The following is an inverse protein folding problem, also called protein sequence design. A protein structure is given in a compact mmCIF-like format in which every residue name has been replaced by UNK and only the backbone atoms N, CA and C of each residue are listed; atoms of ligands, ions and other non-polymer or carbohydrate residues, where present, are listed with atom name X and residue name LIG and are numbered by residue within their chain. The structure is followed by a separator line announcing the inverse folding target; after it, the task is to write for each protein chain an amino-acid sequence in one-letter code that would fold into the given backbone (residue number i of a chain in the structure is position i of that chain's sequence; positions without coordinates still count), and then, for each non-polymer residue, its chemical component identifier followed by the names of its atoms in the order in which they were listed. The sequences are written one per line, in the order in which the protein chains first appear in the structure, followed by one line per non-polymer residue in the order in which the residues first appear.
data_IF_984037748785
#
_entry.id   IF_984037748785
#
_cell.length_a   1.000
_cell.length_b   1.000
_cell.length_c   1.000
_cell.angle_alpha   90.00
_cell.angle_beta   90.00
_cell.angle_gamma   90.00
#
_symmetry.space_group_name_H-M   'P 1'
#
loop_
_entity.id
_entity.type
_entity.pdbx_description
1 polymer ?
#
# COMPACT_ATOMS: atom_id res chain seq x y z
N UNK A 1 17.31 -19.33 33.92
CA UNK A 1 17.01 -19.88 32.65
C UNK A 1 15.79 -19.08 32.44
N UNK A 2 16.12 -17.87 31.57
CA UNK A 2 15.57 -16.59 31.05
C UNK A 2 14.07 -16.86 30.19
N UNK A 3 13.04 -15.94 31.01
CA UNK A 3 11.97 -16.18 29.76
C UNK A 3 11.69 -14.60 29.96
N UNK A 4 12.10 -13.53 28.96
CA UNK A 4 11.74 -13.16 27.40
C UNK A 4 10.13 -12.13 28.35
N UNK A 5 10.32 -10.91 28.65
CA UNK A 5 9.63 -9.92 28.31
C UNK A 5 9.88 -9.00 26.86
N UNK A 6 9.64 -9.21 26.13
CA UNK A 6 9.93 -8.18 24.79
C UNK A 6 8.50 -7.24 25.36
N UNK A 7 8.58 -6.14 25.74
CA UNK A 7 8.17 -5.04 25.83
C UNK A 7 8.70 -3.90 25.06
N UNK A 8 8.06 -4.00 23.90
CA UNK A 8 8.87 -2.93 23.25
C UNK A 8 8.00 -1.72 23.67
N UNK A 9 8.13 -0.82 24.96
CA UNK A 9 8.66 0.04 25.02
C UNK A 9 8.74 1.60 24.28
N UNK A 10 8.10 2.04 23.24
CA UNK A 10 8.35 3.31 22.56
C UNK A 10 9.54 3.99 22.83
N UNK A 11 10.59 3.47 21.72
CA UNK A 11 11.98 4.14 21.79
C UNK A 11 11.68 5.38 20.82
N UNK A 12 11.78 7.02 21.11
CA UNK A 12 11.66 8.08 20.72
C UNK A 12 10.09 8.57 21.66
N UNK A 13 10.20 9.10 22.91
CA UNK A 13 10.16 10.61 23.12
C UNK A 13 11.56 10.78 23.80
N UNK A 14 12.86 10.73 22.20
CA UNK A 14 14.35 11.67 23.34
C UNK A 14 13.70 12.96 23.75
N UNK A 15 13.42 12.45 24.97
CA UNK A 15 13.46 14.29 26.06
C UNK A 15 15.63 14.05 26.15
N UNK A 16 15.71 14.75 24.92
CA UNK A 16 17.19 15.40 24.96
C UNK A 16 16.86 16.59 25.76
N UNK A 17 16.98 17.22 26.89
CA UNK A 17 17.25 17.55 28.18
C UNK A 17 17.02 19.41 27.16
N UNK A 18 15.72 20.10 27.25
CA UNK A 18 15.76 21.43 27.18
C UNK A 18 16.94 21.64 28.49
N UNK A 19 17.91 21.79 29.00
CA UNK A 19 19.02 22.64 29.60
C UNK A 19 18.52 23.98 28.89
N UNK A 20 17.97 24.38 29.78
CA UNK A 20 18.30 26.52 29.72
C UNK A 20 19.16 26.49 29.95
N UNK A 21 19.94 26.70 29.20
CA UNK A 21 21.42 27.67 28.86
C UNK A 21 20.85 28.58 28.38
N UNK A 22 20.80 30.11 28.83
CA UNK A 22 20.80 30.94 29.03
C UNK A 22 22.66 31.44 28.90
N UNK A 23 23.20 30.70 28.21
CA UNK A 23 24.66 30.99 27.83
C UNK A 23 24.97 31.31 25.97
N UNK A 24 25.66 31.98 26.15
CA UNK A 24 26.98 32.32 25.37
C UNK A 24 26.11 32.01 23.56
N UNK A 25 26.24 32.83 22.67
CA UNK A 25 26.25 32.35 21.18
C UNK A 25 27.21 31.39 20.49
N UNK A 26 28.54 31.17 21.10
CA UNK A 26 29.83 29.99 20.93
C UNK A 26 28.63 28.68 20.89
N UNK A 27 28.60 27.98 21.79
CA UNK A 27 27.76 27.03 22.64
C UNK A 27 26.53 26.51 21.42
N UNK A 28 25.37 26.99 21.36
CA UNK A 28 24.41 27.12 20.24
C UNK A 28 24.91 27.08 19.14
N UNK A 29 26.16 27.33 18.57
CA UNK A 29 27.04 27.15 17.34
C UNK A 29 27.42 25.76 17.09
N UNK A 30 28.08 25.35 18.75
CA UNK A 30 28.86 24.22 18.76
C UNK A 30 27.48 22.62 18.91
N UNK A 31 26.71 23.46 19.33
CA UNK A 31 25.33 22.17 19.42
C UNK A 31 24.64 22.26 17.83
N UNK A 32 24.46 23.23 17.41
CA UNK A 32 24.20 23.06 16.19
C UNK A 32 24.76 22.34 14.66
N UNK A 33 26.41 22.68 15.38
CA UNK A 33 27.27 21.94 14.64
C UNK A 33 26.83 20.76 14.45
N UNK A 34 26.69 20.05 15.92
CA UNK A 34 27.08 18.79 16.15
C UNK A 34 25.42 18.06 15.85
N UNK A 35 24.64 18.62 15.45
CA UNK A 35 22.99 18.19 14.71
C UNK A 35 23.21 17.85 13.16
N UNK A 36 24.22 18.77 12.71
CA UNK A 36 24.50 19.18 11.18
C UNK A 36 25.64 18.14 10.55
N UNK A 37 26.37 17.49 11.25
CA UNK A 37 26.88 16.11 10.86
C UNK A 37 26.66 14.79 11.29
N UNK A 38 25.24 14.69 12.25
CA UNK A 38 24.69 13.16 11.65
C UNK A 38 23.72 13.25 10.25
N UNK A 39 23.57 12.36 8.82
CA UNK A 39 23.28 12.17 8.68
C UNK A 39 21.58 12.12 8.68
N UNK A 40 21.11 12.65 7.89
CA UNK A 40 19.69 13.50 7.50
C UNK A 40 18.64 11.93 7.18
N UNK A 41 18.02 10.85 8.07
CA UNK A 41 17.82 9.99 7.60
C UNK A 41 16.28 10.76 6.36
N UNK A 42 15.61 11.28 6.85
CA UNK A 42 14.36 11.87 6.13
C UNK A 42 14.70 13.05 5.60
N UNK A 43 14.83 13.09 4.15
CA UNK A 43 14.47 14.18 3.09
C UNK A 43 13.25 14.19 1.99
N UNK A 44 12.78 13.47 2.09
CA UNK A 44 11.37 13.26 1.52
C UNK A 44 10.43 14.65 1.25
N UNK A 45 10.22 14.84 0.44
CA UNK A 45 9.38 16.77 0.13
C UNK A 45 7.83 16.43 1.14
N UNK A 46 7.47 15.54 1.57
CA UNK A 46 5.84 16.01 2.03
C UNK A 46 6.19 16.16 3.48
N UNK A 47 7.73 16.02 4.26
CA UNK A 47 8.07 16.29 5.20
C UNK A 47 9.40 17.58 5.35
N UNK A 48 9.39 17.50 4.22
CA UNK A 48 10.52 18.72 3.60
C UNK A 48 10.13 19.34 2.48
N UNK A 49 9.02 20.22 2.28
CA UNK A 49 8.54 20.86 1.68
C UNK A 49 9.57 21.58 0.71
N UNK A 50 9.56 21.33 -1.00
CA UNK A 50 10.71 21.71 -1.99
C UNK A 50 10.39 23.46 -2.23
N UNK A 51 9.36 24.14 -2.09
CA UNK A 51 9.49 25.01 -2.08
C UNK A 51 10.57 26.80 -0.85
N UNK A 52 10.50 25.81 0.45
CA UNK A 52 10.95 26.55 1.55
C UNK A 52 12.53 25.87 1.34
N UNK A 53 13.16 25.24 0.01
CA UNK A 53 14.59 24.90 0.04
C UNK A 53 14.96 25.57 -1.23
N UNK A 54 16.06 26.38 -0.55
CA UNK A 54 16.79 26.96 -1.73
C UNK A 54 17.39 26.48 -3.02
N UNK A 55 17.39 24.77 -2.61
CA UNK A 55 18.31 23.80 -3.77
C UNK A 55 17.30 23.69 -5.03
N UNK A 56 15.84 23.90 -4.50
CA UNK A 56 14.70 23.41 -5.84
C UNK A 56 14.37 25.25 -6.58
N UNK A 57 14.58 26.30 -6.40
CA UNK A 57 14.49 27.70 -6.69
C UNK A 57 14.17 27.84 -8.04
N UNK A 58 15.39 27.20 -8.92
CA UNK A 58 15.27 27.34 -10.32
C UNK A 58 14.99 26.68 -11.00
N UNK A 59 14.10 25.22 -9.96
CA UNK A 59 13.13 24.13 -11.21
C UNK A 59 11.62 24.44 -11.20
N UNK A 60 11.67 24.73 -12.72
CA UNK A 60 10.04 24.88 -13.24
C UNK A 60 9.48 23.26 -12.40
N UNK A 61 8.42 23.86 -11.63
CA UNK A 61 7.68 22.49 -10.89
C UNK A 61 6.24 22.84 -11.62
N UNK A 62 6.20 22.93 -12.89
CA UNK A 62 5.00 23.13 -13.92
C UNK A 62 4.47 21.67 -14.05
N UNK A 63 3.20 21.15 -14.41
CA UNK A 63 2.87 19.55 -14.35
C UNK A 63 1.93 19.84 -15.56
N UNK A 64 2.39 18.80 -16.59
CA UNK A 64 1.01 18.44 -18.00
C UNK A 64 -0.35 18.07 -16.38
N UNK A 65 -1.56 18.38 -17.05
CA UNK A 65 -2.44 17.99 -16.91
C UNK A 65 -3.38 17.75 -18.07
N UNK A 66 -3.98 16.69 -17.34
CA UNK A 66 -5.36 15.55 -17.95
C UNK A 66 -6.58 15.41 -17.94
N UNK A 67 -7.63 15.63 -18.77
CA UNK A 67 -9.13 15.46 -18.26
C UNK A 67 -9.36 13.96 -18.30
N UNK A 68 -9.99 13.26 -17.42
CA UNK A 68 -10.78 11.93 -17.39
C UNK A 68 -12.12 12.25 -16.49
N UNK A 69 -12.65 11.25 -17.49
CA UNK A 69 -14.22 11.09 -16.38
C UNK A 69 -14.25 10.31 -15.11
N UNK A 70 -13.62 9.55 -15.24
CA UNK A 70 -13.27 8.78 -14.10
C UNK A 70 -11.63 8.28 -13.80
N UNK A 71 -11.08 8.83 -13.28
CA UNK A 71 -9.76 8.66 -12.65
C UNK A 71 -9.84 7.46 -11.28
N UNK A 72 -8.95 6.00 -12.10
CA UNK A 72 -8.76 5.14 -10.66
C UNK A 72 -6.95 4.59 -10.38
N UNK A 73 -7.03 4.61 -9.06
CA UNK A 73 -5.81 4.99 -8.69
C UNK A 73 -5.67 3.54 -7.69
N UNK A 74 -4.73 2.47 -8.49
CA UNK A 74 -3.99 1.58 -8.04
C UNK A 74 -5.19 0.25 -9.14
N UNK A 75 -4.32 -0.75 -9.91
CA UNK A 75 -4.29 -1.42 -10.85
C UNK A 75 -4.93 -3.21 -10.11
N UNK A 76 -5.07 -3.60 -8.82
CA UNK A 76 -5.62 -4.08 -8.20
C UNK A 76 -6.83 -4.78 -8.59
N UNK A 77 -7.54 -5.69 -8.26
CA UNK A 77 -9.20 -6.56 -8.41
C UNK A 77 -9.76 -5.59 -8.45
N UNK A 78 -9.87 -4.80 -7.46
CA UNK A 78 -10.99 -3.48 -7.38
C UNK A 78 -10.83 -2.80 -7.95
N UNK A 79 -9.72 -1.68 -8.64
CA UNK A 79 -9.83 -1.26 -9.21
C UNK A 79 -9.69 -1.89 -11.08
N UNK A 80 -9.51 -2.60 -11.37
CA UNK A 80 -9.68 -3.08 -12.29
C UNK A 80 -11.49 -3.35 -12.75
N UNK A 81 -11.29 -4.11 -11.77
CA UNK A 81 -13.21 -4.11 -11.66
C UNK A 81 -14.34 -2.92 -12.04
N UNK A 82 -13.68 -1.78 -11.09
CA UNK A 82 -14.51 -0.71 -11.48
C UNK A 82 -14.47 -0.05 -13.24
N UNK A 83 -12.68 0.05 -13.71
CA UNK A 83 -12.43 0.33 -14.83
C UNK A 83 -13.52 -0.91 -16.03
N UNK A 84 -13.50 -2.05 -15.93
CA UNK A 84 -14.47 -2.91 -16.32
C UNK A 84 -15.74 -2.12 -16.35
N UNK A 85 -16.07 -2.62 -15.14
CA UNK A 85 -17.45 -2.08 -15.26
C UNK A 85 -18.02 -1.00 -15.90
N UNK A 86 -17.15 -0.10 -15.20
CA UNK A 86 -17.52 1.73 -15.99
C UNK A 86 -17.68 1.92 -17.42
N UNK A 87 -16.57 0.70 -17.93
CA UNK A 87 -16.63 1.16 -19.60
C UNK A 87 -17.34 0.26 -20.19
N UNK A 88 -18.16 -1.07 -19.45
CA UNK A 88 -19.36 -1.81 -19.89
C UNK A 88 -20.51 -1.03 -19.96
N UNK A 89 -20.28 -0.41 -18.58
CA UNK A 89 -21.63 0.36 -18.81
C UNK A 89 -21.98 1.51 -19.73
N UNK A 90 -20.96 2.01 -19.70
CA UNK A 90 -20.66 3.56 -21.08
C UNK A 90 -21.30 2.90 -22.15
N UNK A 91 -20.61 1.94 -22.48
CA UNK A 91 -21.12 0.77 -24.04
C UNK A 91 -22.33 0.66 -24.06
N UNK A 92 -22.74 0.04 -22.90
CA UNK A 92 -24.27 0.02 -22.74
C UNK A 92 -25.72 0.79 -22.97
N UNK A 93 -24.85 1.76 -22.55
CA UNK A 93 -25.41 3.29 -22.61
C UNK A 93 -25.21 3.95 -23.68
N UNK A 94 -24.70 3.20 -24.88
CA UNK A 94 -24.03 4.35 -26.14
C UNK A 94 -23.32 5.39 -25.89
N UNK A 95 -22.85 5.33 -24.48
CA UNK A 95 -22.00 7.10 -23.96
C UNK A 95 -20.63 6.94 -24.54
N UNK A 96 -19.40 8.00 -24.71
CA UNK A 96 -18.38 7.97 -24.69
C UNK A 96 -18.01 8.26 -23.36
N UNK A 97 -16.52 7.06 -22.78
CA UNK A 97 -16.69 7.82 -21.39
C UNK A 97 -15.16 7.57 -21.26
N UNK A 98 -14.14 8.77 -20.87
CA UNK A 98 -12.76 8.23 -20.73
C UNK A 98 -12.35 8.00 -19.17
N UNK A 99 -11.75 6.49 -19.37
CA UNK A 99 -11.50 6.01 -18.03
C UNK A 99 -9.89 5.47 -18.00
N UNK A 100 -9.58 7.03 -16.73
CA UNK A 100 -7.82 6.42 -16.71
C UNK A 100 -7.74 5.74 -15.29
N UNK A 101 -6.72 5.02 -15.40
CA UNK A 101 -6.42 3.69 -14.68
C UNK A 101 -4.35 4.21 -14.41
N UNK A 102 -4.41 4.38 -12.89
CA UNK A 102 -3.02 4.48 -12.82
C UNK A 102 -2.48 3.90 -11.40
N UNK A 103 -0.97 2.56 -11.76
CA UNK A 103 -1.14 1.93 -11.17
C UNK A 103 0.67 2.07 -11.11
N UNK A 104 1.25 1.44 -10.12
CA UNK A 104 2.67 2.26 -9.66
C UNK A 104 3.63 0.67 -9.71
N UNK A 105 3.61 -0.03 -10.09
CA UNK A 105 3.77 -1.20 -10.65
C UNK A 105 4.28 -0.94 -11.89
N UNK A 106 5.33 -1.69 -12.30
CA UNK A 106 6.08 -1.03 -13.75
C UNK A 106 5.37 -2.29 -14.96
N UNK A 107 4.74 -3.23 -14.13
CA UNK A 107 3.55 -3.59 -15.09
C UNK A 107 2.01 -3.87 -13.76
N UNK A 108 1.09 -4.54 -14.75
CA UNK A 108 -0.18 -4.68 -14.25
C UNK A 108 0.14 -6.18 -13.44
N UNK A 109 -0.37 -6.42 -12.00
CA UNK A 109 -0.26 -7.34 -11.39
C UNK A 109 1.27 -7.41 -10.42
N UNK A 110 2.35 -6.19 -11.12
CA UNK A 110 3.82 -6.80 -10.48
C UNK A 110 3.63 -6.36 -8.73
N UNK A 111 3.12 -5.52 -8.55
CA UNK A 111 2.60 -5.46 -6.92
C UNK A 111 1.83 -6.38 -5.89
N UNK A 112 0.95 -7.14 -6.86
CA UNK A 112 -0.10 -7.86 -6.11
C UNK A 112 0.12 -9.03 -5.49
N UNK A 113 0.05 -9.33 -4.23
CA UNK A 113 0.11 -10.33 -3.43
C UNK A 113 -0.81 -11.00 -2.63
N UNK A 114 -0.39 -12.28 -2.86
CA UNK A 114 -2.12 -12.91 -2.03
C UNK A 114 -1.73 -14.72 -2.38
N UNK A 115 -2.68 -15.18 -1.16
CA UNK A 115 -2.75 -16.67 -1.20
C UNK A 115 -3.61 -17.00 -2.13
N UNK A 116 -4.52 -16.08 -2.46
CA UNK A 116 -5.14 -16.26 -3.78
C UNK A 116 -6.46 -17.43 -3.86
N UNK A 117 -6.97 -17.80 -2.39
CA UNK A 117 -8.52 -18.41 -2.09
C UNK A 117 -9.66 -17.60 -3.05
N UNK A 118 -10.21 -17.95 -4.05
CA UNK A 118 -10.66 -16.92 -5.06
C UNK A 118 -12.22 -17.65 -5.03
N UNK A 119 -13.52 -16.77 -4.55
CA UNK A 119 -14.67 -16.58 -4.59
C UNK A 119 -14.84 -16.51 -6.33
N UNK A 120 -15.56 -17.20 -7.58
CA UNK A 120 -15.97 -16.59 -8.71
C UNK A 120 -17.08 -15.81 -8.90
N UNK A 121 -17.31 -15.88 -7.35
CA UNK A 121 -18.97 -15.41 -8.06
C UNK A 121 -18.55 -13.55 -8.46
N UNK A 122 -17.63 -12.91 -8.04
CA UNK A 122 -17.56 -11.24 -8.57
C UNK A 122 -16.77 -11.31 -10.04
N UNK A 123 -16.01 -12.78 -10.67
CA UNK A 123 -15.89 -12.72 -11.72
C UNK A 123 -17.36 -13.06 -12.59
N UNK A 124 -18.04 -14.25 -12.37
CA UNK A 124 -19.38 -14.95 -12.99
C UNK A 124 -20.04 -13.04 -13.28
N UNK A 125 -20.02 -12.47 -11.92
CA UNK A 125 -20.79 -11.22 -12.19
C UNK A 125 -20.18 -10.24 -12.96
N UNK A 126 -19.33 -10.00 -13.42
CA UNK A 126 -18.07 -9.05 -14.05
C UNK A 126 -17.93 -9.21 -15.00
N UNK A 127 -17.62 -10.41 -15.67
CA UNK A 127 -17.25 -11.03 -16.83
C UNK A 127 -17.72 -12.21 -16.72
N UNK A 128 -19.04 -12.69 -17.16
CA UNK A 128 -19.58 -14.07 -17.23
C UNK A 128 -18.90 -15.47 -17.71
N UNK A 129 -18.52 -14.91 -19.46
CA UNK A 129 -17.37 -16.02 -20.26
C UNK A 129 -15.91 -15.35 -19.70
N UNK A 130 -15.67 -15.71 -18.36
CA UNK A 130 -14.17 -15.15 -17.93
C UNK A 130 -13.33 -16.43 -18.20
N UNK A 131 -14.17 -17.93 -18.32
CA UNK A 131 -13.41 -19.15 -18.50
C UNK A 131 -13.11 -19.22 -19.82
N UNK A 132 -13.91 -18.70 -20.71
CA UNK A 132 -13.80 -19.01 -22.59
C UNK A 132 -12.93 -17.81 -22.78
N UNK A 133 -12.59 -17.37 -21.74
CA UNK A 133 -11.72 -16.04 -22.37
C UNK A 133 -10.22 -16.38 -21.55
N UNK A 134 -10.00 -17.19 -20.76
CA UNK A 134 -8.44 -17.82 -20.82
C UNK A 134 -8.36 -17.43 -19.19
N UNK A 135 -9.11 -16.79 -18.09
CA UNK A 135 -8.80 -16.83 -17.00
C UNK A 135 -8.39 -17.67 -16.21
N UNK A 136 -7.11 -17.33 -15.36
CA UNK A 136 -6.21 -18.34 -15.14
C UNK A 136 -6.54 -18.73 -13.68
N UNK A 137 -8.00 -19.45 -13.86
CA UNK A 137 -8.52 -19.89 -12.23
C UNK A 137 -8.79 -21.33 -12.63
N UNK A 138 -7.59 -22.42 -12.78
CA UNK A 138 -7.33 -23.61 -13.16
C UNK A 138 -7.38 -24.55 -11.59
N UNK A 139 -7.62 -23.80 -10.79
CA UNK A 139 -7.49 -24.94 -9.85
C UNK A 139 -8.60 -24.80 -8.71
N UNK A 140 -9.39 -25.87 -9.00
CA UNK A 140 -11.20 -25.75 -8.61
C UNK A 140 -10.36 -26.44 -6.72
N UNK A 141 -11.21 -25.62 -5.78
CA UNK A 141 -11.06 -26.20 -4.08
C UNK A 141 -11.42 -27.57 -4.17
N UNK A 142 -10.79 -28.77 -3.79
CA UNK A 142 -11.63 -29.59 -3.41
C UNK A 142 -11.95 -29.73 -1.73
N UNK A 143 -11.03 -29.45 -1.17
CA UNK A 143 -11.26 -29.75 0.28
C UNK A 143 -11.09 -28.50 1.25
N UNK A 144 -11.25 -28.32 2.23
CA UNK A 144 -10.90 -27.11 3.15
C UNK A 144 -10.37 -28.08 4.12
N UNK A 145 -9.00 -27.61 5.16
CA UNK A 145 -8.18 -28.10 6.28
C UNK A 145 -7.98 -27.06 7.42
N UNK A 146 -8.80 -27.12 8.38
CA UNK A 146 -8.36 -25.92 9.66
C UNK A 146 -7.72 -26.84 10.32
N UNK A 147 -6.64 -25.91 10.94
CA UNK A 147 -5.58 -26.88 12.10
C UNK A 147 -4.78 -26.02 13.13
N UNK A 148 -4.81 -26.90 14.58
CA UNK A 148 -4.32 -25.61 15.44
C UNK A 148 -2.89 -26.27 15.52
N UNK A 149 -1.55 -25.90 15.28
CA UNK A 149 -0.04 -25.94 15.58
C UNK A 149 0.09 -25.87 16.64
N UNK A 150 1.18 -26.99 17.11
CA UNK A 150 2.02 -26.70 18.29
C UNK A 150 3.54 -26.78 18.22
N UNK A 151 3.97 -26.58 19.18
CA UNK A 151 5.47 -27.31 18.82
C UNK A 151 6.10 -28.00 18.06
N UNK A 152 5.37 -29.03 18.47
CA UNK A 152 5.86 -30.45 18.20
C UNK A 152 4.74 -31.70 16.49
N UNK A 153 3.56 -30.69 16.60
CA UNK A 153 2.15 -31.05 15.92
C UNK A 153 1.20 -30.43 15.49
N UNK A 154 0.13 -31.32 15.29
CA UNK A 154 -1.19 -30.31 14.82
C UNK A 154 -2.81 -30.94 14.65
N UNK A 155 -3.03 -30.52 15.39
CA UNK A 155 -4.63 -30.87 15.74
C UNK A 155 -5.22 -30.35 14.81
N UNK A 156 -6.02 -31.44 14.18
CA UNK A 156 -7.54 -30.64 13.26
C UNK A 156 -8.85 -30.37 13.88
N UNK A 157 -9.02 -29.38 13.27
CA UNK A 157 -10.36 -28.14 13.88
C UNK A 157 -11.61 -28.85 12.59
N UNK A 158 -12.95 -29.85 13.20
CA UNK A 158 -13.30 -29.85 12.10
C UNK A 158 -13.96 -28.79 11.12
N UNK A 159 -14.03 -28.84 9.59
CA UNK A 159 -14.64 -27.62 8.97
C UNK A 159 -15.92 -27.84 8.84
N UNK A 160 -17.17 -27.17 9.02
CA UNK A 160 -18.94 -27.66 9.16
C UNK A 160 -18.79 -26.75 7.23
N UNK A 161 -19.62 -27.35 6.62
CA UNK A 161 -20.64 -27.29 5.42
C UNK A 161 -21.16 -25.50 5.90
N UNK A 162 -21.03 -24.51 5.34
CA UNK A 162 -21.91 -23.26 5.24
C UNK A 162 -21.52 -22.67 6.57
N UNK A 163 -20.35 -22.45 7.01
CA UNK A 163 -19.45 -21.22 7.83
C UNK A 163 -18.71 -21.02 6.90
N UNK A 164 -18.24 -19.93 5.75
CA UNK A 164 -17.58 -19.19 5.38
C UNK A 164 -16.88 -18.56 6.79
N UNK A 165 -15.10 -18.99 6.39
CA UNK A 165 -14.31 -17.93 7.52
C UNK A 165 -14.33 -16.88 6.79
#
# INVERSE_FOLDING_TARGET
MLKSLYRCKKIQKTEIMALKLKTSNNLAKQVHILIRNYSKITTHYTIHPREKDPRWKEVNMERFTDETDILIVGGGPAGMSAAIRAKQLAEKDGKELRVCLVEKASQVGGHILSGAVIQPTALDELIPDWKEKGAPLNTPVTEDKFGFLTATGRFNIPVFKGKSL
#
